data_IF_102177669074
#
_entry.id   IF_102177669074
#
_cell.length_a   1.000
_cell.length_b   1.000
_cell.length_c   1.000
_cell.angle_alpha   90.00
_cell.angle_beta   90.00
_cell.angle_gamma   90.00
#
_symmetry.space_group_name_H-M   'P 1'
#
loop_
_entity.id
_entity.type
_entity.pdbx_description
1 polymer ?
#
# COMPACT_ATOMS: atom_id res chain seq x y z
N UNK A 1 12.07 8.71 13.78
CA UNK A 1 10.81 9.19 13.69
C UNK A 1 10.03 9.50 15.17
N UNK A 2 9.40 10.84 15.78
CA UNK A 2 9.28 11.26 16.80
C UNK A 2 8.12 10.21 16.71
N UNK A 3 8.21 9.58 18.23
CA UNK A 3 7.00 9.41 18.70
C UNK A 3 6.17 9.85 19.10
N UNK A 4 4.49 9.69 18.54
CA UNK A 4 3.89 10.36 19.47
C UNK A 4 2.36 9.23 19.89
N UNK A 5 1.41 9.86 20.48
CA UNK A 5 0.36 9.17 21.10
C UNK A 5 -0.44 8.72 19.91
N UNK A 6 -1.27 7.11 19.79
CA UNK A 6 -1.72 6.57 19.17
C UNK A 6 -3.08 6.89 19.27
N UNK A 7 -3.97 7.13 18.77
CA UNK A 7 -5.20 7.42 19.47
C UNK A 7 -6.15 6.46 18.27
N UNK A 8 -6.83 5.38 18.93
CA UNK A 8 -7.07 3.99 18.32
C UNK A 8 -8.57 4.73 17.76
N UNK A 9 -8.75 4.27 16.26
CA UNK A 9 -9.59 4.86 15.65
C UNK A 9 -9.88 5.67 15.01
N UNK A 10 -9.08 6.68 16.06
CA UNK A 10 -8.73 8.40 15.58
C UNK A 10 -7.88 8.80 14.62
N UNK A 11 -7.85 8.84 13.25
CA UNK A 11 -6.53 8.69 12.42
C UNK A 11 -6.27 10.02 12.34
N UNK A 12 -7.49 11.03 12.32
CA UNK A 12 -7.33 12.69 12.09
C UNK A 12 -6.27 13.21 13.87
N UNK A 13 -6.76 12.76 14.73
CA UNK A 13 -6.18 12.94 16.22
C UNK A 13 -4.98 12.67 15.87
N UNK A 14 -4.72 11.14 16.04
CA UNK A 14 -3.58 10.91 15.66
C UNK A 14 -2.38 11.51 14.77
N UNK A 15 -3.01 12.17 13.10
CA UNK A 15 -1.86 12.80 12.65
C UNK A 15 -1.78 13.85 12.83
N UNK A 16 -2.65 14.51 13.90
CA UNK A 16 -1.94 16.07 14.18
C UNK A 16 -0.81 16.24 14.73
N UNK A 17 -0.39 15.10 14.92
CA UNK A 17 1.08 15.34 15.92
C UNK A 17 2.22 14.84 15.04
N UNK A 18 1.24 15.10 13.43
CA UNK A 18 2.70 15.10 12.53
C UNK A 18 2.78 16.05 11.86
N UNK A 19 3.72 16.73 11.88
CA UNK A 19 3.60 18.33 10.94
C UNK A 19 3.18 17.60 9.15
N UNK A 20 2.16 18.46 8.50
CA UNK A 20 2.00 18.06 7.42
C UNK A 20 2.65 17.80 5.79
N UNK A 21 3.70 18.95 6.11
CA UNK A 21 5.00 18.77 5.09
C UNK A 21 5.47 17.67 5.47
N UNK A 22 6.23 17.18 6.64
CA UNK A 22 6.80 15.85 7.49
C UNK A 22 6.13 14.40 6.68
N UNK A 23 4.51 14.33 7.02
CA UNK A 23 3.83 13.49 6.17
C UNK A 23 3.67 13.28 5.04
N UNK A 24 3.41 14.44 4.38
CA UNK A 24 3.90 14.42 2.84
C UNK A 24 5.26 13.97 2.03
N UNK A 25 6.53 14.75 2.71
CA UNK A 25 7.84 13.75 2.77
C UNK A 25 7.94 12.38 2.87
N UNK A 26 7.33 11.81 3.88
CA UNK A 26 7.07 10.37 4.26
C UNK A 26 6.11 9.89 3.08
N UNK A 27 5.62 10.24 2.79
CA UNK A 27 4.54 9.84 1.82
C UNK A 27 5.15 9.67 0.40
N UNK A 28 5.81 10.43 -0.05
CA UNK A 28 6.78 10.63 -1.33
C UNK A 28 7.92 9.58 -1.35
N UNK A 29 8.79 9.46 0.06
CA UNK A 29 9.42 8.15 0.19
C UNK A 29 9.30 6.75 0.49
N UNK A 30 7.72 6.50 0.43
CA UNK A 30 7.25 5.31 0.63
C UNK A 30 6.46 5.36 -1.09
N UNK A 31 6.64 6.30 -2.07
CA UNK A 31 6.55 6.05 -3.28
C UNK A 31 5.33 6.70 -3.99
N UNK A 32 4.99 7.52 -2.93
CA UNK A 32 3.63 8.08 -3.48
C UNK A 32 3.84 9.84 -4.04
N UNK A 33 3.06 9.35 -5.56
CA UNK A 33 3.73 10.95 -5.95
C UNK A 33 2.51 11.92 -5.53
N UNK A 34 1.21 11.64 -5.21
CA UNK A 34 -0.17 12.29 -4.95
C UNK A 34 -0.67 12.78 -6.13
N UNK A 35 -1.58 13.98 -6.28
CA UNK A 35 -1.11 15.39 -5.29
C UNK A 35 -1.70 14.48 -4.10
N UNK A 36 -1.34 15.42 -3.05
CA UNK A 36 -1.91 15.12 -2.13
C UNK A 36 -2.93 15.87 -1.28
N UNK A 37 -4.25 16.33 -0.17
CA UNK A 37 -4.67 16.60 0.26
C UNK A 37 -3.75 17.60 1.25
N UNK A 38 -4.86 19.10 2.06
CA UNK A 38 -4.26 19.93 2.94
C UNK A 38 -4.78 19.47 4.28
N UNK A 39 -4.18 19.74 5.25
CA UNK A 39 -4.58 19.57 6.50
C UNK A 39 -5.44 17.92 7.17
N UNK A 40 -6.68 18.14 7.43
CA UNK A 40 -7.18 17.14 7.96
C UNK A 40 -7.62 16.22 6.64
N UNK A 41 -7.58 16.45 5.68
CA UNK A 41 -8.49 16.07 4.29
C UNK A 41 -7.32 14.70 4.14
N UNK A 42 -5.83 15.50 4.33
CA UNK A 42 -4.92 14.48 3.84
C UNK A 42 -4.53 13.69 5.04
N UNK A 43 -4.89 14.09 6.15
CA UNK A 43 -4.55 12.87 7.36
C UNK A 43 -5.95 12.02 7.09
N UNK A 44 -7.36 11.92 6.68
CA UNK A 44 -8.18 11.13 6.15
C UNK A 44 -7.89 10.44 4.81
N UNK A 45 -6.67 10.52 4.03
CA UNK A 45 -6.72 10.09 2.93
C UNK A 45 -6.83 10.78 1.65
N UNK A 46 -6.97 11.92 1.69
CA UNK A 46 -6.83 12.34 0.57
C UNK A 46 -5.37 12.46 -0.67
N UNK A 47 -5.35 11.28 -0.96
CA UNK A 47 -3.83 11.25 -1.69
C UNK A 47 -4.33 10.13 -2.65
N UNK A 48 -4.04 11.01 -4.06
CA UNK A 48 -3.76 10.30 -5.46
C UNK A 48 -2.94 9.32 -5.49
N UNK A 49 -2.86 8.56 -5.98
CA UNK A 49 -2.10 7.11 -6.35
C UNK A 49 -2.69 6.30 -7.06
N UNK A 50 -1.67 5.55 -7.97
CA UNK A 50 -1.82 4.19 -8.56
C UNK A 50 -1.68 3.18 -7.97
N UNK A 51 -2.54 2.08 -8.76
CA UNK A 51 -2.00 0.80 -6.96
C UNK A 51 -0.81 0.54 -7.49
N UNK A 52 -0.08 0.58 -8.15
CA UNK A 52 1.40 0.30 -8.60
C UNK A 52 2.22 0.98 -6.93
N UNK A 53 1.92 2.19 -7.00
CA UNK A 53 2.03 2.82 -6.10
C UNK A 53 2.04 2.61 -4.21
N UNK A 54 0.29 2.17 -4.69
CA UNK A 54 0.02 1.74 -3.07
C UNK A 54 0.86 0.40 -3.04
N UNK A 55 0.85 -0.97 -3.73
CA UNK A 55 1.50 -1.95 -3.43
C UNK A 55 3.01 -1.88 -2.91
N UNK A 56 3.60 -0.64 -4.18
CA UNK A 56 4.77 -0.26 -3.68
C UNK A 56 5.16 0.32 -2.35
N UNK A 57 4.24 1.21 -1.93
CA UNK A 57 4.25 1.43 -0.33
C UNK A 57 3.91 0.62 0.81
N UNK A 58 3.35 -0.65 0.52
CA UNK A 58 2.92 -1.72 1.14
C UNK A 58 4.27 -2.45 1.45
N UNK A 59 4.79 -2.93 0.26
CA UNK A 59 6.22 -3.53 -0.06
C UNK A 59 7.63 -3.12 0.56
N UNK A 60 7.48 -1.62 1.05
CA UNK A 60 8.00 -0.64 1.38
C UNK A 60 8.31 -1.21 3.20
N UNK A 61 7.10 -1.39 3.71
CA UNK A 61 6.60 -1.83 4.93
C UNK A 61 7.32 -3.19 5.11
N UNK A 62 6.96 -4.15 4.38
CA UNK A 62 6.60 -5.37 4.59
C UNK A 62 8.51 -5.68 4.27
N UNK A 63 9.29 -5.01 3.50
CA UNK A 63 10.71 -4.81 3.13
C UNK A 63 11.72 -4.20 4.17
N UNK A 64 11.17 -4.08 5.95
CA UNK A 64 11.77 -3.67 6.79
C UNK A 64 12.15 -1.86 6.14
N UNK A 65 11.04 -1.18 5.67
CA UNK A 65 11.41 -0.03 5.45
C UNK A 65 12.20 0.79 3.91
N UNK A 66 12.26 -0.26 3.18
CA UNK A 66 13.49 -0.26 1.75
C UNK A 66 12.55 -0.35 0.83
N UNK A 67 12.53 1.01 0.31
CA UNK A 67 11.40 0.74 -0.73
C UNK A 67 12.01 -0.11 -2.01
N UNK A 68 11.30 -1.13 -2.54
CA UNK A 68 11.87 -1.51 -3.85
C UNK A 68 11.30 -0.71 -5.48
N UNK A 69 12.37 -0.68 -6.24
CA UNK A 69 12.44 -0.39 -7.86
C UNK A 69 11.16 -1.23 -8.28
N UNK A 70 10.58 -0.93 -8.88
CA UNK A 70 9.32 -1.56 -9.63
C UNK A 70 9.77 -1.85 -11.16
N UNK A 71 10.09 -3.03 -11.61
CA UNK A 71 9.99 -3.12 -13.03
C UNK A 71 9.56 -4.37 -13.40
N UNK A 72 9.39 -4.33 -14.47
CA UNK A 72 8.49 -5.71 -15.51
C UNK A 72 9.10 -6.09 -16.51
N UNK A 73 10.13 -5.48 -16.93
CA UNK A 73 11.32 -5.99 -17.57
C UNK A 73 12.37 -6.17 -17.12
N UNK A 74 12.82 -7.67 -17.16
CA UNK A 74 13.82 -8.39 -16.12
C UNK A 74 15.18 -8.14 -17.25
N UNK A 75 15.02 -8.57 -18.36
CA UNK A 75 16.39 -8.67 -19.54
C UNK A 75 15.86 -8.67 -20.49
N UNK A 76 16.87 -8.06 -21.71
CA UNK A 76 16.44 -8.19 -23.17
C UNK A 76 17.44 -8.84 -23.75
N UNK A 77 16.91 -9.76 -24.45
CA UNK A 77 18.51 -10.31 -25.22
C UNK A 77 18.19 -10.43 -26.70
N UNK A 78 19.27 -9.97 -27.30
CA UNK A 78 19.63 -9.49 -28.81
C UNK A 78 20.15 -11.05 -29.36
N UNK A 79 20.53 -11.35 -30.85
CA UNK A 79 21.02 -11.95 -31.62
C UNK A 79 21.97 -12.65 -31.40
N UNK A 80 22.21 -13.75 -31.02
CA UNK A 80 23.58 -14.40 -30.16
C UNK A 80 23.35 -14.35 -28.98
N UNK A 81 22.17 -14.33 -28.03
CA UNK A 81 22.22 -14.53 -26.96
C UNK A 81 23.00 -13.12 -26.14
N UNK A 82 23.12 -12.29 -27.14
CA UNK A 82 23.98 -11.13 -25.98
C UNK A 82 22.81 -10.29 -25.43
N UNK A 83 23.00 -9.85 -23.82
CA UNK A 83 22.31 -9.16 -23.18
C UNK A 83 22.72 -7.75 -23.61
N UNK A 84 21.45 -7.35 -24.22
CA UNK A 84 21.62 -5.54 -24.15
C UNK A 84 21.00 -4.92 -23.22
N UNK A 85 20.06 -5.58 -22.22
CA UNK A 85 19.66 -4.62 -21.25
C UNK A 85 19.28 -5.79 -20.12
N UNK A 86 19.55 -5.57 -17.93
CA UNK A 86 19.35 -6.03 -17.97
C UNK A 86 18.81 -5.10 -16.35
N UNK A 87 17.61 -5.51 -15.85
CA UNK A 87 17.49 -4.82 -14.72
C UNK A 87 17.90 -5.94 -12.95
N UNK A 88 18.21 -5.20 -12.39
CA UNK A 88 18.39 -5.94 -10.89
C UNK A 88 17.48 -5.36 -10.06
N UNK A 89 17.07 -6.67 -8.67
CA UNK A 89 16.64 -5.56 -7.70
C UNK A 89 17.96 -4.68 -6.91
N UNK A 90 16.75 -3.46 -7.07
CA UNK A 90 17.68 -2.22 -6.35
C UNK A 90 16.27 -2.05 -5.15
N UNK A 91 16.84 -1.21 -4.39
CA UNK A 91 16.22 -0.56 -3.31
C UNK A 91 16.58 0.52 -2.41
N UNK A 92 16.15 1.70 -1.88
CA UNK A 92 15.92 2.97 -1.56
C UNK A 92 15.46 2.50 -0.08
N UNK A 93 16.21 3.16 1.22
CA UNK A 93 15.46 3.54 2.53
C UNK A 93 14.58 4.39 2.12
N UNK A 94 13.44 4.31 2.98
CA UNK A 94 12.43 4.60 3.10
C UNK A 94 11.57 5.27 4.58
N UNK A 95 11.86 4.02 5.30
CA UNK A 95 11.65 4.29 6.55
C UNK A 95 12.76 3.49 7.81
N UNK A 96 12.99 3.54 8.80
CA UNK A 96 13.53 2.81 9.63
C UNK A 96 12.73 1.48 9.59
N UNK A 97 13.89 -0.06 10.21
CA UNK A 97 13.14 -0.97 9.86
C UNK A 97 12.45 -1.75 11.39
N UNK A 98 12.78 -0.30 12.57
CA UNK A 98 11.52 -0.41 13.73
C UNK A 98 10.59 0.23 13.31
N UNK A 99 10.50 1.51 12.49
CA UNK A 99 9.44 2.04 12.93
C UNK A 99 8.43 1.20 11.22
N UNK A 100 9.02 0.64 10.27
CA UNK A 100 8.55 -0.02 9.66
C UNK A 100 7.42 -1.59 9.86
N UNK A 101 8.25 -2.19 11.42
CA UNK A 101 8.17 -3.35 12.19
C UNK A 101 6.75 -2.85 13.12
N UNK A 102 6.83 -1.86 13.37
CA UNK A 102 5.93 -1.38 14.65
C UNK A 102 5.11 -0.63 13.48
N UNK A 103 4.73 -0.34 12.63
CA UNK A 103 3.26 -0.01 11.60
C UNK A 103 2.48 -1.05 11.66
N UNK A 104 3.77 -2.07 10.76
CA UNK A 104 2.90 -3.35 10.38
C UNK A 104 1.92 -3.99 11.73
N UNK A 105 2.53 -4.01 12.84
CA UNK A 105 1.99 -4.90 14.59
C UNK A 105 0.62 -3.56 14.50
N UNK A 106 0.40 -2.45 13.96
CA UNK A 106 -0.22 -1.73 14.59
C UNK A 106 -1.93 -1.85 13.44
N UNK A 107 -1.60 -2.24 12.06
CA UNK A 107 -2.59 -2.74 11.16
C UNK A 107 -3.85 -3.71 11.83
N UNK A 108 -4.90 -3.45 11.59
CA UNK A 108 -6.12 -3.89 12.37
C UNK A 108 -6.46 -5.46 11.85
N UNK A 109 -5.45 -5.68 10.61
CA UNK A 109 -5.86 -7.18 10.10
C UNK A 109 -4.17 -7.74 10.57
N UNK A 110 -4.42 -8.50 11.75
CA UNK A 110 -3.34 -9.77 11.80
C UNK A 110 -2.82 -10.52 10.76
N UNK A 111 -1.83 -10.56 10.73
CA UNK A 111 -1.40 -11.63 9.97
C UNK A 111 -2.15 -13.05 9.89
N UNK A 112 -2.62 -14.12 9.24
CA UNK A 112 -2.97 -15.43 9.45
C UNK A 112 -1.79 -15.76 10.43
N UNK A 113 -2.07 -16.79 11.37
CA UNK A 113 -1.16 -17.94 11.95
C UNK A 113 0.04 -18.36 10.51
N UNK A 114 -0.39 -18.64 9.62
CA UNK A 114 0.75 -18.88 9.17
C UNK A 114 2.23 -18.10 8.89
N UNK A 115 3.36 -18.73 8.61
CA UNK A 115 4.30 -17.98 8.13
C UNK A 115 4.17 -17.19 6.73
N UNK A 116 4.81 -16.03 6.35
CA UNK A 116 4.07 -15.39 5.22
C UNK A 116 2.92 -15.02 4.69
N UNK A 117 2.33 -15.09 5.86
CA UNK A 117 0.28 -14.47 5.45
C UNK A 117 0.15 -13.43 5.48
N UNK A 118 -0.60 -13.01 4.90
CA UNK A 118 -1.20 -11.82 4.54
C UNK A 118 -2.05 -10.86 5.28
N UNK A 119 -1.95 -9.46 4.81
CA UNK A 119 -2.65 -8.69 5.30
C UNK A 119 -3.80 -7.89 4.20
N UNK A 120 -4.79 -8.21 4.92
CA UNK A 120 -6.22 -7.51 3.88
C UNK A 120 -5.88 -6.26 4.12
N UNK A 121 -6.30 -4.62 3.50
CA UNK A 121 -6.52 -3.63 3.94
C UNK A 121 -7.99 -3.52 2.59
N UNK A 122 -9.23 -2.57 3.11
CA UNK A 122 -10.14 -2.34 2.54
C UNK A 122 -10.14 -0.77 2.90
N UNK A 123 -10.80 -0.12 1.66
CA UNK A 123 -11.16 1.34 1.54
C UNK A 123 -11.85 1.86 1.03
N UNK A 124 -12.56 3.35 0.97
CA UNK A 124 -13.26 4.19 0.03
C UNK A 124 -12.47 5.00 0.40
N UNK A 125 -13.10 5.97 -0.84
CA UNK A 125 -12.88 7.41 -0.39
C UNK A 125 -14.09 7.98 0.26
N UNK A 126 -13.79 9.29 0.70
CA UNK A 126 -14.84 9.70 1.46
C UNK A 126 -16.07 10.22 0.76
N UNK A 127 -16.26 10.35 -0.81
CA UNK A 127 -16.90 10.95 -1.46
C UNK A 127 -17.65 9.59 -2.18
N UNK A 128 -17.05 8.55 -2.33
CA UNK A 128 -17.31 6.98 -2.89
C UNK A 128 -17.71 6.96 -3.74
N UNK A 129 -16.32 7.88 -4.46
CA UNK A 129 -15.77 7.26 -6.66
C UNK A 129 -15.29 6.40 -6.68
N UNK A 130 -14.37 5.52 -5.58
CA UNK A 130 -13.25 4.30 -5.55
C UNK A 130 -13.64 3.33 -4.35
N UNK A 131 -13.25 2.18 -4.32
CA UNK A 131 -12.79 1.22 -3.45
C UNK A 131 -11.41 0.69 -3.96
N UNK A 132 -10.89 0.45 -2.58
CA UNK A 132 -9.64 0.11 -2.79
C UNK A 132 -9.32 -1.41 -1.72
N UNK A 133 -8.46 -2.13 -2.33
CA UNK A 133 -8.24 -3.15 -1.91
C UNK A 133 -6.60 -3.95 -1.79
N UNK A 134 -5.93 -3.88 -0.57
CA UNK A 134 -4.40 -4.12 -0.69
C UNK A 134 -4.21 -5.65 0.04
N UNK A 135 -3.83 -6.15 -0.23
CA UNK A 135 -3.54 -7.52 -0.08
C UNK A 135 -1.75 -7.91 -0.01
N UNK A 136 -1.35 -7.85 0.77
CA UNK A 136 0.48 -7.95 1.41
C UNK A 136 0.85 -8.78 2.23
N UNK A 137 2.47 -8.84 1.92
CA UNK A 137 2.99 -9.90 3.11
C UNK A 137 4.43 -10.12 2.35
N UNK A 138 5.20 -11.41 2.94
CA UNK A 138 6.98 -10.81 2.91
C UNK A 138 6.90 -11.14 1.34
N UNK A 139 5.96 -11.76 0.50
CA UNK A 139 6.36 -12.90 -0.96
C UNK A 139 5.39 -11.77 -1.78
N UNK A 140 4.72 -10.66 -1.65
CA UNK A 140 3.88 -9.75 -2.79
C UNK A 140 3.17 -9.01 -1.70
N UNK A 141 2.96 -8.04 -2.60
CA UNK A 141 2.01 -6.75 -2.42
C UNK A 141 0.96 -6.63 -3.72
N UNK A 142 -0.31 -6.69 -3.50
CA UNK A 142 -1.09 -6.82 -4.68
C UNK A 142 -2.49 -5.58 -4.44
N UNK A 143 -2.90 -5.03 -4.81
CA UNK A 143 -3.43 -3.44 -4.90
C UNK A 143 -4.62 -3.96 -6.31
N UNK A 144 -5.80 -3.89 -5.76
CA UNK A 144 -7.06 -3.79 -6.71
C UNK A 144 -7.86 -2.17 -6.33
N UNK A 145 -8.10 -1.80 -7.35
CA UNK A 145 -8.70 -0.28 -7.47
C UNK A 145 -10.01 -0.95 -8.07
N UNK A 146 -11.40 -0.56 -7.76
CA UNK A 146 -12.44 -0.13 -8.55
C UNK A 146 -13.29 1.34 -8.22
N UNK A 147 -13.34 1.84 -9.28
CA UNK A 147 -14.21 2.84 -9.50
C UNK A 147 -14.53 2.96 -11.15
N UNK A 148 -14.97 4.21 -11.54
CA UNK A 148 -15.25 5.01 -12.99
C UNK A 148 -13.82 5.68 -13.45
N UNK A 149 -13.53 5.35 -15.01
CA UNK A 149 -12.64 6.15 -15.46
C UNK A 149 -12.47 7.75 -15.32
N UNK A 150 -14.62 7.97 -15.12
CA UNK A 150 -14.72 9.71 -14.62
C UNK A 150 -15.11 9.41 -13.49
N UNK A 151 -14.44 9.90 -12.38
CA UNK A 151 -14.94 10.22 -11.24
C UNK A 151 -16.99 10.14 -11.17
N UNK A 152 -17.21 8.94 -10.45
CA UNK A 152 -18.61 9.30 -10.07
C UNK A 152 -18.93 8.28 -9.04
N UNK A 153 -19.78 8.60 -8.09
CA UNK A 153 -20.33 8.21 -7.11
C UNK A 153 -20.86 7.09 -7.33
N UNK A 154 -20.27 5.88 -6.59
CA UNK A 154 -20.83 4.74 -6.43
C UNK A 154 -21.34 4.32 -5.45
N UNK A 155 -22.41 3.04 -5.50
CA UNK A 155 -23.19 2.86 -4.44
C UNK A 155 -22.36 1.50 -3.49
N UNK A 156 -21.14 1.84 -3.28
CA UNK A 156 -20.42 0.93 -2.40
C UNK A 156 -20.87 0.64 -0.83
N UNK A 157 -21.04 -0.46 -1.08
CA UNK A 157 -21.98 -1.46 0.12
C UNK A 157 -20.95 -2.43 0.92
N UNK A 158 -21.50 -2.66 1.84
CA UNK A 158 -20.80 -3.99 2.76
C UNK A 158 -20.61 -5.20 1.82
N UNK A 159 -21.42 -5.51 1.23
CA UNK A 159 -21.13 -6.45 -0.07
C UNK A 159 -19.95 -6.47 -1.07
N UNK A 160 -19.96 -4.84 -1.51
CA UNK A 160 -19.00 -4.94 -1.92
C UNK A 160 -17.82 -4.61 -1.63
N UNK A 161 -17.16 -4.50 -0.29
CA UNK A 161 -16.32 -4.64 0.18
C UNK A 161 -15.61 -6.10 0.65
N UNK A 162 -16.72 -6.81 0.93
CA UNK A 162 -16.84 -7.74 1.12
C UNK A 162 -15.98 -9.06 0.17
N UNK A 163 -17.01 -8.31 -1.51
CA UNK A 163 -16.25 -9.33 -2.57
C UNK A 163 -14.58 -8.89 -2.86
N UNK A 164 -14.93 -7.16 -2.75
CA UNK A 164 -13.15 -6.89 -2.97
C UNK A 164 -12.49 -7.83 -2.23
N UNK A 165 -12.60 -8.02 -0.94
CA UNK A 165 -11.80 -8.96 0.39
C UNK A 165 -11.58 -10.13 -0.06
N UNK A 166 -12.70 -11.25 -0.76
CA UNK A 166 -13.00 -12.26 -1.33
C UNK A 166 -11.47 -12.33 -2.52
N UNK A 167 -12.08 -11.47 -3.13
CA UNK A 167 -10.81 -11.23 -4.47
C UNK A 167 -9.61 -11.03 -4.30
N UNK A 168 -9.39 -10.38 -3.27
CA UNK A 168 -7.73 -10.17 -2.96
C UNK A 168 -7.37 -11.28 -2.55
N UNK A 169 -8.07 -12.56 -1.25
CA UNK A 169 -7.66 -13.33 -0.50
C UNK A 169 -7.61 -14.50 -1.90
N UNK A 170 -8.06 -14.93 -2.77
CA UNK A 170 -8.50 -15.56 -3.81
C UNK A 170 -6.86 -15.64 -4.74
N UNK A 171 -6.72 -14.05 -4.41
CA UNK A 171 -5.49 -13.91 -5.59
C UNK A 171 -4.19 -13.95 -4.99
N UNK A 172 -4.20 -14.39 -3.79
CA UNK A 172 -3.24 -14.59 -3.40
C UNK A 172 -2.81 -15.73 -3.23
N UNK A 173 -1.64 -16.03 -3.49
CA UNK A 173 -0.86 -17.74 -3.69
C UNK A 173 -0.24 -18.32 -2.15
N UNK A 174 -0.94 -19.02 -2.25
CA UNK A 174 -0.87 -20.15 -1.12
C UNK A 174 -2.09 -20.46 -0.08
N UNK A 175 -3.38 -19.70 -0.35
CA UNK A 175 -4.57 -19.24 0.04
C UNK A 175 -5.81 -20.00 -0.45
N UNK A 176 -5.38 -21.63 -0.19
CA UNK A 176 -5.93 -22.63 -0.64
C UNK A 176 -6.73 -23.01 0.37
N UNK A 177 -8.22 -23.03 0.91
CA UNK A 177 -9.08 -23.67 1.76
C UNK A 177 -8.57 -25.18 1.96
N UNK A 178 -8.15 -25.61 2.99
CA UNK A 178 -8.25 -27.93 3.14
C UNK A 178 -9.69 -27.55 4.30
#
# INVERSE_FOLDING_TARGET
ERGGTLFRDEPVRTGRQVDGRDLVRLLKRLGLTGPFGEGDDLLRGAVAATPLEVATAAATLVNRGRRPRTYFLDEIRGPRDRVLFANHPSFTPAVGPAAATASLKRLPSPPSPRPGADRVITGQSLARHDAWGLAFGDRHALTIWLGHDQPRRMNISDQTVTLLHKALASLVPGSSPM
#
